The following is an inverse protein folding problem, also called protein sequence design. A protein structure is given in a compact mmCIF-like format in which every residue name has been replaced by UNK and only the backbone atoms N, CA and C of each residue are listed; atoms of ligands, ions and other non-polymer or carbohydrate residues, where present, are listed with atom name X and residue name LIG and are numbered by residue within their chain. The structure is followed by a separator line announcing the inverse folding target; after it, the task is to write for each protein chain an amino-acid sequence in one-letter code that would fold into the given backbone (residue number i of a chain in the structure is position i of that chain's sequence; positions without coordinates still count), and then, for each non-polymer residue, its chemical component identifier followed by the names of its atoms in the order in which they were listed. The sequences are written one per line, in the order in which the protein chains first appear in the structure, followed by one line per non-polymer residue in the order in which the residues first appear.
data_IF_205366097770
#
_entry.id   IF_205366097770
#
_cell.length_a   1.000
_cell.length_b   1.000
_cell.length_c   1.000
_cell.angle_alpha   90.00
_cell.angle_beta   90.00
_cell.angle_gamma   90.00
#
_symmetry.space_group_name_H-M   'P 1'
#
loop_
_entity.id
_entity.type
_entity.pdbx_description
1 polymer ?
#
# COMPACT_ATOMS: atom_id res chain seq x y z
N UNK A 1 52.23 -70.77 -51.93
CA UNK A 1 50.67 -70.12 -51.55
C UNK A 1 50.49 -69.77 -50.15
N UNK A 2 51.39 -70.44 -49.16
CA UNK A 2 50.60 -69.99 -47.81
C UNK A 2 51.46 -68.66 -47.19
N UNK A 3 52.34 -67.98 -47.79
CA UNK A 3 52.95 -67.05 -47.35
C UNK A 3 52.08 -65.74 -47.57
N UNK A 4 51.87 -65.66 -48.87
CA UNK A 4 51.02 -64.44 -49.30
C UNK A 4 49.76 -64.21 -48.73
N UNK A 5 49.30 -65.54 -47.85
CA UNK A 5 48.32 -65.46 -47.27
C UNK A 5 48.35 -64.77 -45.62
N UNK A 6 49.39 -64.96 -45.52
CA UNK A 6 49.46 -64.47 -43.66
C UNK A 6 50.26 -62.84 -44.16
N UNK A 7 50.83 -62.50 -45.06
CA UNK A 7 51.10 -61.15 -45.51
C UNK A 7 49.57 -60.32 -45.59
N UNK A 8 48.67 -61.15 -46.21
CA UNK A 8 47.58 -60.43 -46.38
C UNK A 8 46.60 -60.24 -45.18
N UNK A 9 46.73 -61.22 -44.45
CA UNK A 9 46.07 -61.04 -43.06
C UNK A 9 46.61 -60.32 -42.45
N UNK A 10 48.11 -60.10 -42.14
CA UNK A 10 48.87 -59.06 -41.35
C UNK A 10 48.28 -57.67 -41.99
N UNK A 11 48.51 -57.68 -42.87
CA UNK A 11 47.81 -55.98 -43.37
C UNK A 11 46.82 -55.69 -42.94
N UNK A 12 45.76 -56.60 -43.35
CA UNK A 12 44.11 -55.61 -42.64
C UNK A 12 44.31 -55.82 -41.16
N UNK A 13 45.29 -56.71 -40.32
CA UNK A 13 44.97 -56.38 -38.71
C UNK A 13 45.65 -54.71 -38.47
N UNK A 14 47.15 -54.74 -39.48
CA UNK A 14 47.30 -53.36 -39.37
C UNK A 14 46.53 -52.27 -39.53
N UNK A 15 45.82 -52.16 -40.77
CA UNK A 15 44.66 -51.29 -41.26
C UNK A 15 43.39 -51.81 -40.20
N UNK A 16 43.23 -52.33 -39.71
CA UNK A 16 42.16 -52.19 -38.61
C UNK A 16 42.65 -51.87 -37.37
N UNK A 17 43.65 -51.50 -37.03
CA UNK A 17 44.64 -51.18 -36.06
C UNK A 17 44.77 -49.23 -36.23
N UNK A 18 44.80 -49.19 -37.25
CA UNK A 18 44.99 -47.96 -37.49
C UNK A 18 43.54 -46.84 -37.81
N UNK A 19 42.31 -47.51 -37.90
CA UNK A 19 41.12 -47.15 -37.84
C UNK A 19 40.95 -47.23 -36.44
N UNK A 20 40.97 -48.06 -35.50
CA UNK A 20 41.07 -48.08 -33.88
C UNK A 20 41.88 -46.96 -33.49
N UNK A 21 43.10 -46.86 -33.94
CA UNK A 21 43.74 -45.68 -33.91
C UNK A 21 43.37 -44.50 -33.91
N UNK A 22 42.81 -43.78 -35.15
CA UNK A 22 42.05 -43.14 -35.66
C UNK A 22 40.74 -42.31 -34.67
N UNK A 23 39.66 -43.42 -34.56
CA UNK A 23 38.59 -43.31 -33.78
C UNK A 23 39.28 -43.31 -32.57
N UNK A 24 40.38 -43.36 -31.65
CA UNK A 24 40.36 -43.07 -30.51
C UNK A 24 40.99 -41.59 -30.34
N UNK A 25 41.62 -41.36 -31.25
CA UNK A 25 42.06 -39.69 -31.80
C UNK A 25 40.96 -39.06 -31.50
N UNK A 26 39.73 -39.36 -32.67
CA UNK A 26 38.55 -38.49 -32.91
C UNK A 26 37.60 -38.58 -30.93
N UNK A 27 37.72 -39.68 -31.08
CA UNK A 27 37.05 -39.80 -29.07
C UNK A 27 37.69 -38.65 -27.87
N UNK A 28 39.02 -38.72 -28.27
CA UNK A 28 40.18 -38.05 -27.44
C UNK A 28 39.80 -36.44 -27.61
N UNK A 29 39.53 -35.78 -28.77
CA UNK A 29 39.23 -35.04 -29.16
C UNK A 29 37.45 -34.21 -28.60
N UNK A 30 36.66 -35.20 -28.91
CA UNK A 30 35.70 -35.03 -28.40
C UNK A 30 35.13 -35.08 -26.61
N UNK A 31 36.25 -35.85 -26.31
CA UNK A 31 36.22 -35.72 -24.67
C UNK A 31 36.50 -34.26 -24.32
N UNK A 32 37.68 -33.78 -24.86
CA UNK A 32 38.30 -32.75 -24.64
C UNK A 32 37.68 -31.54 -24.81
N UNK A 33 36.55 -31.42 -26.18
CA UNK A 33 35.59 -30.57 -26.32
C UNK A 33 34.54 -30.12 -25.03
N UNK A 34 34.03 -32.16 -24.77
CA UNK A 34 32.88 -31.84 -23.68
C UNK A 34 33.69 -31.64 -22.44
N UNK A 35 34.88 -32.10 -22.42
CA UNK A 35 35.14 -31.46 -20.68
C UNK A 35 35.30 -29.77 -20.61
N UNK A 36 35.37 -28.97 -21.74
CA UNK A 36 35.35 -27.65 -21.72
C UNK A 36 34.52 -27.13 -21.94
N UNK A 37 32.72 -27.69 -22.11
CA UNK A 37 31.52 -27.95 -22.43
C UNK A 37 30.79 -27.50 -20.84
N UNK A 38 31.31 -28.86 -20.27
CA UNK A 38 31.06 -29.09 -18.72
C UNK A 38 31.90 -28.06 -17.63
N UNK A 39 33.32 -27.13 -17.39
CA UNK A 39 33.68 -26.40 -17.30
C UNK A 39 32.78 -25.26 -17.02
N UNK A 40 32.05 -24.56 -18.17
CA UNK A 40 31.10 -24.01 -19.06
C UNK A 40 30.04 -23.63 -18.10
N UNK A 41 29.37 -24.63 -18.21
CA UNK A 41 28.50 -24.86 -17.79
C UNK A 41 28.49 -25.04 -16.28
N UNK A 42 29.38 -25.22 -15.42
CA UNK A 42 29.77 -25.45 -13.78
C UNK A 42 30.11 -24.00 -13.50
N UNK A 43 30.74 -23.06 -14.34
CA UNK A 43 30.93 -21.60 -14.00
C UNK A 43 29.75 -20.85 -13.92
N UNK A 44 28.39 -21.10 -15.12
CA UNK A 44 26.95 -20.75 -15.30
C UNK A 44 26.25 -21.00 -14.25
N UNK A 45 26.36 -22.43 -13.63
CA UNK A 45 25.27 -22.60 -12.56
C UNK A 45 25.99 -21.71 -11.05
N UNK A 46 27.53 -21.69 -10.97
CA UNK A 46 27.40 -20.95 -9.86
C UNK A 46 26.99 -19.72 -9.64
N UNK A 47 27.27 -18.59 -10.59
CA UNK A 47 26.77 -17.64 -11.05
C UNK A 47 25.57 -17.76 -10.94
N UNK A 48 24.67 -18.53 -11.29
CA UNK A 48 22.93 -18.31 -11.22
C UNK A 48 22.98 -18.76 -9.82
N UNK A 49 23.52 -19.64 -8.96
CA UNK A 49 23.25 -19.77 -7.66
C UNK A 49 23.37 -18.61 -6.49
N UNK A 50 24.93 -18.02 -7.18
CA UNK A 50 24.67 -16.24 -5.83
C UNK A 50 23.89 -15.43 -6.96
N UNK A 51 23.35 -15.54 -8.05
CA UNK A 51 21.66 -14.61 -8.07
C UNK A 51 20.87 -15.03 -7.48
N UNK A 52 20.52 -16.65 -7.17
CA UNK A 52 19.15 -16.84 -6.68
C UNK A 52 19.64 -16.22 -5.14
N UNK A 53 20.40 -16.49 -4.10
CA UNK A 53 20.81 -16.08 -3.30
C UNK A 53 20.62 -14.98 -2.74
N UNK A 54 21.47 -14.00 -3.70
CA UNK A 54 20.67 -12.34 -4.29
C UNK A 54 19.25 -12.03 -3.75
N UNK A 55 18.13 -13.05 -4.81
CA UNK A 55 17.14 -12.86 -4.55
C UNK A 55 16.08 -13.02 -3.53
N UNK A 56 16.51 -13.91 -3.15
CA UNK A 56 16.25 -15.22 -2.02
C UNK A 56 16.23 -13.67 -0.76
N UNK A 57 17.38 -13.00 -0.39
CA UNK A 57 17.38 -12.18 0.57
C UNK A 57 16.48 -10.72 0.22
N UNK A 58 16.30 -10.47 -0.90
CA UNK A 58 15.52 -9.38 -1.47
C UNK A 58 14.19 -9.73 -1.10
N UNK A 59 14.19 -11.12 -1.50
CA UNK A 59 12.63 -11.66 -1.40
C UNK A 59 12.08 -11.33 -0.04
N UNK A 60 13.16 -12.21 1.04
CA UNK A 60 12.76 -11.86 2.56
C UNK A 60 12.77 -10.46 2.95
N UNK A 61 13.56 -9.06 2.82
CA UNK A 61 13.42 -8.02 2.76
C UNK A 61 12.05 -7.68 2.50
N UNK A 62 11.69 -7.90 1.63
CA UNK A 62 10.68 -7.18 0.97
C UNK A 62 9.04 -7.88 1.98
N UNK A 63 9.42 -8.80 2.03
CA UNK A 63 8.41 -9.54 2.88
C UNK A 63 8.09 -8.76 4.45
N UNK A 64 9.17 -8.56 4.96
CA UNK A 64 9.48 -7.90 6.39
C UNK A 64 9.14 -6.39 5.98
N UNK A 65 9.30 -5.76 5.27
CA UNK A 65 8.75 -4.17 5.21
C UNK A 65 7.00 -4.65 4.59
N UNK A 66 6.43 -5.47 3.56
CA UNK A 66 5.35 -5.74 3.40
C UNK A 66 4.37 -5.77 4.97
N UNK A 67 5.11 -6.97 5.66
CA UNK A 67 4.67 -6.69 7.24
C UNK A 67 4.55 -6.13 7.82
N UNK A 68 5.53 -5.22 7.82
CA UNK A 68 5.46 -4.19 8.64
C UNK A 68 4.65 -2.82 7.80
N UNK A 69 4.51 -2.57 6.48
CA UNK A 69 3.57 -1.88 6.29
C UNK A 69 1.96 -2.36 6.55
N UNK A 70 1.61 -3.97 6.81
CA UNK A 70 0.55 -3.73 6.92
C UNK A 70 0.13 -3.60 8.51
N UNK A 71 1.15 -3.57 9.66
CA UNK A 71 0.85 -3.12 11.06
C UNK A 71 0.82 -2.02 10.99
N UNK A 72 0.93 -0.63 10.04
CA UNK A 72 1.11 0.52 10.16
C UNK A 72 -0.37 0.91 9.39
N UNK A 73 -0.88 0.45 8.50
CA UNK A 73 -2.11 0.42 8.15
C UNK A 73 -3.52 0.27 9.24
N UNK A 74 -2.91 -1.32 9.98
CA UNK A 74 -4.00 -1.61 10.91
C UNK A 74 -4.24 -0.20 11.56
N UNK A 75 -2.81 0.43 12.23
CA UNK A 75 -2.87 1.81 13.70
C UNK A 75 -3.54 2.51 13.06
N UNK A 76 -2.65 3.26 11.59
CA UNK A 76 -3.36 4.20 10.72
C UNK A 76 -5.10 4.13 10.75
N UNK A 77 -5.81 2.95 10.29
CA UNK A 77 -7.30 2.95 10.61
C UNK A 77 -7.64 2.70 12.16
N UNK A 78 -6.83 2.82 12.90
CA UNK A 78 -7.28 2.77 14.51
C UNK A 78 -7.60 3.98 14.77
N UNK A 79 -6.37 4.65 14.33
CA UNK A 79 -6.00 6.13 15.04
C UNK A 79 -7.54 6.95 14.02
N UNK A 80 -7.18 7.00 12.89
CA UNK A 80 -8.12 7.16 12.29
C UNK A 80 -9.96 7.25 12.82
N UNK A 81 -10.35 5.87 13.07
CA UNK A 81 -11.50 5.49 13.48
C UNK A 81 -11.78 6.62 15.06
N UNK A 82 -10.71 6.52 15.89
CA UNK A 82 -10.62 7.27 16.81
C UNK A 82 -10.44 8.56 17.13
N UNK A 83 -9.74 9.34 16.13
CA UNK A 83 -9.84 10.65 15.99
C UNK A 83 -11.13 11.30 15.29
N UNK A 84 -12.26 11.00 14.45
CA UNK A 84 -13.30 10.98 14.01
C UNK A 84 -14.30 10.84 15.04
N UNK A 85 -14.28 9.46 15.92
CA UNK A 85 -15.23 9.81 16.98
C UNK A 85 -15.16 10.70 17.94
N UNK A 86 -13.58 11.38 18.88
CA UNK A 86 -13.34 12.40 18.68
C UNK A 86 -13.61 13.87 18.72
N UNK A 87 -13.53 13.93 17.16
CA UNK A 87 -13.87 14.43 16.52
C UNK A 87 -15.59 14.88 16.67
N UNK A 88 -16.07 13.99 16.57
CA UNK A 88 -17.69 13.91 16.25
C UNK A 88 -18.17 14.19 18.10
N UNK A 89 -17.41 13.82 18.73
CA UNK A 89 -17.86 13.72 20.46
C UNK A 89 -17.47 15.30 20.74
N UNK A 90 -16.32 15.81 20.02
CA UNK A 90 -16.41 17.27 20.42
C UNK A 90 -17.15 18.38 19.32
N UNK A 91 -17.59 18.00 18.25
CA UNK A 91 -19.10 18.85 18.12
C UNK A 91 -20.63 18.47 18.35
N UNK A 92 -20.52 17.08 19.39
CA UNK A 92 -21.78 17.01 19.21
C UNK A 92 -22.72 17.90 20.00
N UNK A 93 -22.10 19.07 20.79
CA UNK A 93 -22.96 20.29 21.31
C UNK A 93 -23.49 21.03 20.82
N UNK A 94 -22.29 21.20 19.36
CA UNK A 94 -22.20 22.18 17.93
C UNK A 94 -23.69 22.18 17.11
N UNK A 95 -24.46 22.85 17.32
CA UNK A 95 -25.55 23.05 16.16
C UNK A 95 -25.10 24.21 14.83
N UNK A 96 -25.53 23.74 13.95
CA UNK A 96 -25.40 24.68 12.72
C UNK A 96 -26.25 25.08 12.28
N UNK A 97 -26.45 26.06 11.82
CA UNK A 97 -28.36 26.79 11.52
C UNK A 97 -27.96 27.73 10.27
N UNK A 98 -28.53 27.35 9.33
CA UNK A 98 -28.07 27.85 7.71
C UNK A 98 -29.47 28.99 7.23
N UNK A 99 -29.36 29.79 6.72
CA UNK A 99 -30.29 30.11 6.24
C UNK A 99 -31.15 31.89 6.83
N UNK A 100 -30.60 32.31 8.28
CA UNK A 100 -31.12 33.03 8.81
C UNK A 100 -30.22 34.39 8.45
N UNK A 101 -30.41 35.33 8.02
CA UNK A 101 -30.57 36.60 7.22
C UNK A 101 -29.29 37.62 8.46
N UNK A 102 -27.91 38.07 7.51
CA UNK A 102 -27.02 38.65 8.67
C UNK A 102 -28.09 39.46 9.54
N UNK A 103 -27.65 39.92 10.57
CA UNK A 103 -27.82 40.74 11.68
C UNK A 103 -29.68 40.78 12.18
N UNK A 104 -30.51 39.61 11.89
CA UNK A 104 -31.66 39.61 12.67
C UNK A 104 -31.52 39.19 13.67
N UNK A 105 -30.65 38.93 14.69
CA UNK A 105 -30.21 38.63 15.67
C UNK A 105 -30.44 39.79 16.12
N UNK A 106 -29.76 40.77 16.15
CA UNK A 106 -29.63 41.78 16.90
C UNK A 106 -28.44 41.69 17.35
N UNK A 107 -27.96 42.66 18.77
CA UNK A 107 -26.65 42.62 19.59
C UNK A 107 -26.71 41.46 20.29
N UNK A 108 -27.80 40.39 20.56
CA UNK A 108 -27.86 38.93 21.52
C UNK A 108 -28.28 37.94 20.59
N UNK A 109 -26.95 37.14 20.11
CA UNK A 109 -27.14 35.93 19.64
C UNK A 109 -28.10 35.20 20.36
N UNK A 110 -27.04 34.82 21.75
CA UNK A 110 -28.03 33.68 22.49
C UNK A 110 -29.73 33.77 22.70
N UNK A 111 -30.13 35.24 22.84
CA UNK A 111 -31.66 35.42 23.25
C UNK A 111 -32.16 35.13 22.06
N UNK A 112 -31.91 35.37 20.82
CA UNK A 112 -32.26 35.54 19.38
C UNK A 112 -32.66 33.88 19.45
N UNK A 113 -31.81 33.28 19.52
CA UNK A 113 -31.67 31.59 19.22
C UNK A 113 -32.91 30.69 20.43
N UNK A 114 -32.75 31.37 21.59
CA UNK A 114 -33.61 31.04 22.35
C UNK A 114 -35.02 31.41 22.42
N UNK A 115 -35.64 32.66 21.87
CA UNK A 115 -36.73 32.66 21.66
C UNK A 115 -36.82 32.17 20.46
N UNK A 116 -36.58 32.05 19.58
CA UNK A 116 -36.77 31.75 17.69
C UNK A 116 -37.03 30.21 17.30
N UNK A 117 -36.02 29.56 17.97
CA UNK A 117 -36.07 27.88 18.19
C UNK A 117 -37.31 27.29 18.49
N UNK A 118 -38.08 27.48 19.85
CA UNK A 118 -39.11 27.36 20.24
C UNK A 118 -40.27 27.51 19.19
N UNK A 119 -40.13 28.85 19.05
CA UNK A 119 -41.36 29.57 17.46
C UNK A 119 -41.34 28.42 16.24
N UNK A 120 -39.96 27.82 15.86
CA UNK A 120 -39.84 27.39 14.54
C UNK A 120 -39.70 26.16 14.74
N UNK A 121 -39.57 25.28 15.72
CA UNK A 121 -39.57 23.84 15.89
C UNK A 121 -40.98 23.78 16.86
N UNK A 122 -41.83 24.37 17.25
CA UNK A 122 -43.31 24.14 18.08
C UNK A 122 -42.97 23.24 19.24
N UNK A 123 -41.72 23.38 19.54
CA UNK A 123 -41.05 22.65 20.77
C UNK A 123 -40.86 23.10 22.32
N UNK A 124 -41.85 23.19 23.11
CA UNK A 124 -41.57 23.53 24.83
C UNK A 124 -40.19 23.14 25.10
N UNK A 125 -39.15 23.90 25.48
CA UNK A 125 -37.85 23.52 25.93
C UNK A 125 -38.09 23.71 27.58
N UNK A 126 -38.44 22.50 28.22
CA UNK A 126 -37.62 22.66 30.14
C UNK A 126 -36.93 21.79 30.21
N UNK A 127 -35.68 22.27 30.82
CA UNK A 127 -35.33 23.81 31.03
C UNK A 127 -35.05 23.94 29.41
N UNK A 128 -34.82 25.90 29.78
CA UNK A 128 -34.75 26.56 28.87
C UNK A 128 -33.87 25.95 27.77
N UNK A 129 -33.15 26.14 26.84
CA UNK A 129 -32.14 25.76 25.72
C UNK A 129 -31.33 26.90 26.59
N UNK A 130 -29.71 26.70 26.57
CA UNK A 130 -28.62 27.35 27.17
C UNK A 130 -27.67 27.05 26.09
N UNK A 131 -26.95 28.43 25.97
CA UNK A 131 -25.86 27.96 24.79
C UNK A 131 -24.49 28.49 25.61
N UNK A 132 -23.47 27.45 25.70
CA UNK A 132 -22.28 28.06 26.18
C UNK A 132 -21.49 29.08 25.27
N UNK A 133 -21.87 29.29 23.93
CA UNK A 133 -21.64 30.14 22.77
C UNK A 133 -22.20 29.76 21.37
N UNK A 134 -22.26 31.08 21.10
CA UNK A 134 -23.13 30.86 19.88
C UNK A 134 -22.26 32.21 19.07
N UNK A 135 -22.25 31.76 17.59
CA UNK A 135 -21.45 33.10 16.54
C UNK A 135 -21.61 32.74 15.18
N UNK A 136 -21.52 34.07 14.29
CA UNK A 136 -21.97 33.50 13.13
C UNK A 136 -20.48 33.08 12.76
N UNK A 137 -20.36 31.67 11.55
CA UNK A 137 -19.23 31.24 11.30
C UNK A 137 -18.12 32.01 10.37
N UNK A 138 -16.92 32.16 10.38
CA UNK A 138 -16.11 33.18 9.25
C UNK A 138 -16.68 34.52 9.06
N UNK A 139 -15.86 34.96 7.64
CA UNK A 139 -15.55 36.36 7.56
C UNK A 139 -16.83 36.61 7.18
N UNK A 140 -17.48 37.75 6.99
CA UNK A 140 -18.22 38.49 6.11
C UNK A 140 -17.82 38.73 4.77
N UNK A 141 -18.69 38.03 3.85
CA UNK A 141 -18.40 37.96 2.01
C UNK A 141 -18.64 39.33 2.01
N UNK A 142 -18.04 40.15 0.94
CA UNK A 142 -18.31 41.60 0.40
C UNK A 142 -19.42 41.41 -0.71
N UNK A 143 -20.35 41.77 -0.64
CA UNK A 143 -21.06 42.01 -1.34
C UNK A 143 -22.78 41.97 -1.39
N UNK A 144 -23.99 42.58 -1.68
CA UNK A 144 -25.18 42.35 -1.40
C UNK A 144 -25.96 41.19 -1.52
N UNK A 145 -25.70 40.47 -2.64
CA UNK A 145 -26.15 39.24 -2.94
C UNK A 145 -25.50 37.94 -2.29
N UNK A 146 -24.45 38.39 -0.77
CA UNK A 146 -23.71 36.91 0.03
C UNK A 146 -24.21 36.66 0.73
N UNK A 147 -24.46 34.64 0.74
CA UNK A 147 -25.12 33.45 1.34
C UNK A 147 -24.83 34.05 2.58
N UNK A 148 -26.09 34.20 3.54
CA UNK A 148 -25.92 34.34 5.11
C UNK A 148 -24.72 33.50 5.53
N UNK A 149 -24.09 34.14 6.46
CA UNK A 149 -23.35 32.95 7.56
C UNK A 149 -23.66 31.96 8.19
N UNK A 150 -23.30 30.99 7.85
CA UNK A 150 -23.65 30.22 9.04
C UNK A 150 -23.85 30.40 10.30
N UNK A 151 -24.38 29.97 11.34
CA UNK A 151 -24.30 29.96 13.09
C UNK A 151 -24.44 29.15 13.53
N UNK A 152 -22.78 29.14 14.38
CA UNK A 152 -22.80 27.29 15.39
C UNK A 152 -23.23 28.21 16.84
N UNK A 153 -23.34 27.12 17.15
CA UNK A 153 -24.15 27.17 18.44
C UNK A 153 -24.20 26.17 19.71
N UNK A 154 -23.33 26.43 20.52
CA UNK A 154 -22.96 25.42 21.22
C UNK A 154 -23.83 25.08 22.58
N UNK A 155 -24.21 24.20 22.47
CA UNK A 155 -25.22 23.88 23.80
C UNK A 155 -24.17 23.64 25.21
N UNK A 156 -25.17 24.07 26.33
CA UNK A 156 -24.65 24.16 27.67
C UNK A 156 -24.72 22.62 28.15
N UNK A 157 -26.07 22.10 27.71
CA UNK A 157 -26.39 20.91 28.14
C UNK A 157 -26.64 20.25 27.32
N UNK A 158 -26.24 18.54 26.84
CA UNK A 158 -26.69 18.01 26.08
C UNK A 158 -27.33 16.53 26.12
N UNK A 159 -27.83 15.96 26.05
CA UNK A 159 -28.22 15.09 26.10
C UNK A 159 -27.06 13.57 26.17
N UNK A 160 -26.86 13.21 26.65
CA UNK A 160 -25.59 12.00 27.02
C UNK A 160 -26.94 11.25 26.41
N UNK A 161 -26.82 10.23 25.27
CA UNK A 161 -27.41 9.04 24.94
C UNK A 161 -25.96 7.74 25.59
N UNK A 162 -26.71 7.18 26.31
CA UNK A 162 -25.92 6.25 27.30
C UNK A 162 -26.14 5.06 25.78
#
# INVERSE_FOLDING_TARGET
MTGSAQESNMDRILQEISAVGRKLEGMDSAMVSLTAETKSICMEIASFQTCVLGLEQRVSTVEAQSASFQDRDQEHLFLRSKLTDLEDRSRRDNLRFLGFPENIEGEDLHGFLRDTLPKLTGITFDPPLEFQRAHRLGPRRPGTDARPRAIIACLLRHAQAR
#
